data_IF_804512035432
#
_entry.id   IF_804512035432
#
_cell.length_a   1.000
_cell.length_b   1.000
_cell.length_c   1.000
_cell.angle_alpha   90.00
_cell.angle_beta   90.00
_cell.angle_gamma   90.00
#
_symmetry.space_group_name_H-M   'P 1'
#
loop_
_entity.id
_entity.type
_entity.pdbx_description
1 polymer ?
#
# COMPACT_ATOMS: atom_id res chain seq x y z
N UNK A 1 -16.73 -43.14 -19.55
CA UNK A 1 -17.94 -42.90 -18.25
C UNK A 1 -17.32 -42.01 -17.56
N UNK A 2 -17.12 -40.37 -17.68
CA UNK A 2 -17.92 -39.96 -16.87
C UNK A 2 -18.28 -39.68 -15.87
N UNK A 3 -17.83 -38.94 -14.72
CA UNK A 3 -18.44 -37.57 -13.98
C UNK A 3 -17.76 -37.05 -13.74
N UNK A 4 -18.06 -35.35 -14.58
CA UNK A 4 -17.63 -34.05 -14.47
C UNK A 4 -18.25 -33.52 -12.58
N UNK A 5 -17.69 -33.29 -11.82
CA UNK A 5 -18.17 -32.74 -10.39
C UNK A 5 -17.63 -30.89 -10.88
N UNK A 6 -18.28 -30.29 -10.75
CA UNK A 6 -18.51 -28.58 -10.92
C UNK A 6 -18.60 -28.76 -9.56
N UNK A 7 -17.82 -27.50 -8.63
CA UNK A 7 -17.66 -27.04 -7.07
C UNK A 7 -17.16 -25.62 -7.51
N UNK A 8 -18.15 -25.00 -7.37
CA UNK A 8 -17.49 -23.78 -7.14
C UNK A 8 -16.29 -23.29 -5.91
N UNK A 9 -15.17 -23.05 -6.06
CA UNK A 9 -14.42 -22.65 -4.85
C UNK A 9 -14.98 -20.98 -4.65
N UNK A 10 -15.37 -21.01 -3.98
CA UNK A 10 -15.87 -19.69 -3.13
C UNK A 10 -14.47 -19.86 -2.44
N UNK A 11 -13.65 -18.99 -1.92
CA UNK A 11 -12.43 -18.79 -1.37
C UNK A 11 -13.45 -18.74 0.26
N UNK A 12 -12.69 -19.83 0.80
CA UNK A 12 -13.02 -19.83 2.21
C UNK A 12 -12.31 -18.86 3.17
N UNK A 13 -13.10 -17.87 3.56
CA UNK A 13 -12.84 -16.90 4.25
C UNK A 13 -11.39 -17.64 5.99
N UNK A 14 -10.87 -16.87 6.32
CA UNK A 14 -10.25 -17.61 7.44
C UNK A 14 -11.41 -17.87 8.47
N UNK A 15 -11.39 -19.28 8.47
CA UNK A 15 -12.19 -19.77 9.05
C UNK A 15 -11.76 -19.87 10.89
N UNK A 16 -12.99 -20.43 11.72
CA UNK A 16 -12.26 -20.14 13.24
C UNK A 16 -11.65 -21.90 13.07
N UNK A 17 -10.41 -21.77 12.73
CA UNK A 17 -9.26 -22.78 12.70
C UNK A 17 -9.27 -22.99 14.45
N UNK A 18 -9.89 -23.96 14.84
CA UNK A 18 -9.30 -24.43 15.98
C UNK A 18 -7.85 -24.12 16.47
N UNK A 19 -8.13 -23.21 17.41
CA UNK A 19 -6.73 -22.59 18.54
C UNK A 19 -5.87 -24.23 18.94
N UNK A 20 -4.96 -24.14 18.43
CA UNK A 20 -4.13 -25.23 19.04
C UNK A 20 -3.26 -24.85 19.87
N UNK A 21 -3.04 -24.88 21.14
CA UNK A 21 -1.47 -23.97 21.70
C UNK A 21 -2.10 -22.52 22.29
N UNK A 22 -3.42 -21.54 22.02
CA UNK A 22 -3.65 -20.65 22.28
C UNK A 22 -2.72 -19.16 22.05
N UNK A 23 -1.90 -19.73 20.65
CA UNK A 23 -1.03 -19.06 19.78
C UNK A 23 -2.02 -18.70 18.32
N UNK A 24 -2.11 -17.26 17.59
CA UNK A 24 -2.52 -17.25 16.49
C UNK A 24 -1.88 -17.92 15.44
N UNK A 25 -1.91 -18.24 13.73
CA UNK A 25 -0.97 -18.38 13.02
C UNK A 25 -0.50 -17.08 12.79
N UNK A 26 1.03 -17.58 12.21
CA UNK A 26 1.04 -15.80 11.79
C UNK A 26 1.81 -16.85 10.28
N UNK A 27 1.38 -15.94 9.57
CA UNK A 27 1.13 -15.91 8.14
C UNK A 27 2.27 -15.38 7.32
N UNK A 28 2.62 -15.71 5.74
CA UNK A 28 3.62 -14.78 5.57
C UNK A 28 3.13 -15.28 3.77
N UNK A 29 3.00 -14.09 3.12
CA UNK A 29 2.88 -13.68 1.74
C UNK A 29 4.57 -13.45 1.00
N UNK A 30 5.51 -14.12 0.30
CA UNK A 30 6.79 -13.81 -0.72
C UNK A 30 5.75 -13.40 -2.00
N UNK A 31 6.14 -11.63 -1.68
CA UNK A 31 5.88 -10.70 -2.72
C UNK A 31 7.45 -10.53 -3.18
N UNK A 32 7.78 -10.11 -4.61
CA UNK A 32 8.34 -9.00 -5.68
C UNK A 32 7.90 -7.65 -5.42
N UNK A 33 9.04 -6.80 -4.94
CA UNK A 33 8.41 -4.97 -5.23
C UNK A 33 9.11 -4.70 -6.57
N UNK A 34 8.08 -3.74 -6.75
CA UNK A 34 7.49 -3.54 -8.13
C UNK A 34 7.62 -1.85 -7.83
N UNK A 35 8.91 -1.23 -7.55
CA UNK A 35 7.98 0.46 -7.79
C UNK A 35 7.97 0.99 -9.46
N UNK A 36 7.46 0.78 -9.90
CA UNK A 36 6.61 1.59 -10.74
C UNK A 36 6.66 2.81 -11.63
N UNK A 37 7.26 3.71 -10.55
CA UNK A 37 7.63 4.90 -10.63
C UNK A 37 7.69 5.31 -8.86
N UNK A 38 9.36 6.45 -9.51
CA UNK A 38 9.38 7.34 -7.96
C UNK A 38 9.24 8.39 -7.82
N UNK A 39 7.95 8.95 -9.25
CA UNK A 39 7.69 10.02 -8.84
C UNK A 39 6.36 10.50 -8.20
N UNK A 40 5.86 11.42 -7.85
CA UNK A 40 4.38 11.66 -7.05
C UNK A 40 4.00 13.20 -7.32
N UNK A 41 2.52 13.61 -7.02
CA UNK A 41 2.17 14.91 -6.58
C UNK A 41 2.53 15.39 -5.40
N UNK A 42 2.39 14.34 -4.17
CA UNK A 42 2.39 14.27 -2.88
C UNK A 42 4.04 14.67 -2.41
N UNK A 43 4.19 15.63 -1.29
CA UNK A 43 5.47 15.90 -0.48
C UNK A 43 5.12 15.49 0.86
N UNK A 44 5.17 14.60 1.14
CA UNK A 44 4.81 13.89 2.65
C UNK A 44 6.45 14.13 2.98
N UNK A 45 6.14 14.76 4.07
CA UNK A 45 7.41 14.71 5.10
C UNK A 45 8.36 13.95 5.26
N UNK A 46 7.82 12.69 5.34
CA UNK A 46 8.26 11.27 5.91
C UNK A 46 9.00 10.71 4.94
N UNK A 47 8.65 10.72 3.53
CA UNK A 47 8.86 9.85 2.17
C UNK A 47 9.83 10.06 1.68
N UNK A 48 10.62 9.03 1.71
CA UNK A 48 11.95 9.07 0.76
C UNK A 48 11.62 8.15 -0.46
N UNK A 49 10.44 7.84 -1.03
CA UNK A 49 9.76 7.02 -2.37
C UNK A 49 9.98 8.31 -3.49
N UNK A 50 9.55 9.45 -3.30
CA UNK A 50 9.39 10.33 -4.20
C UNK A 50 10.38 11.11 -4.18
N UNK A 51 10.90 11.41 -5.18
CA UNK A 51 11.85 12.24 -6.09
C UNK A 51 11.42 13.24 -7.20
N UNK A 52 12.46 13.77 -7.89
CA UNK A 52 11.94 15.02 -9.14
C UNK A 52 12.30 14.54 -10.28
N UNK A 53 11.60 15.09 -11.66
CA UNK A 53 12.20 14.49 -12.81
C UNK A 53 13.93 15.09 -12.73
N UNK A 54 14.20 15.84 -12.36
CA UNK A 54 15.53 17.02 -12.55
C UNK A 54 16.58 15.57 -12.21
N UNK A 55 16.04 15.11 -10.72
CA UNK A 55 17.22 14.25 -9.90
C UNK A 55 17.52 13.24 -10.99
N UNK A 56 16.08 12.46 -10.94
CA UNK A 56 16.47 11.46 -12.07
C UNK A 56 17.42 11.19 -13.05
N UNK A 57 16.65 12.44 -14.18
CA UNK A 57 17.55 12.90 -15.14
C UNK A 57 19.13 12.52 -14.97
N UNK A 58 19.62 13.38 -13.83
CA UNK A 58 20.76 13.87 -13.42
C UNK A 58 21.60 12.42 -13.04
N UNK A 59 20.68 11.46 -12.81
CA UNK A 59 21.78 9.85 -12.60
C UNK A 59 21.08 8.71 -13.61
N UNK A 60 20.77 9.23 -14.64
CA UNK A 60 20.18 8.68 -15.77
C UNK A 60 19.34 7.38 -15.85
N UNK A 61 18.65 7.67 -14.88
CA UNK A 61 17.55 7.04 -14.24
C UNK A 61 16.23 7.39 -14.96
N UNK A 62 15.00 6.41 -15.55
CA UNK A 62 13.51 6.79 -16.09
C UNK A 62 12.95 6.90 -15.18
N UNK A 63 11.67 7.62 -15.14
CA UNK A 63 10.53 8.37 -14.40
C UNK A 63 9.68 7.14 -13.95
N UNK A 64 9.34 6.25 -15.29
CA UNK A 64 8.55 5.20 -14.74
C UNK A 64 9.83 3.59 -15.13
N UNK A 65 9.77 2.61 -14.59
CA UNK A 65 10.12 1.55 -15.02
C UNK A 65 9.26 1.19 -16.55
N UNK A 66 10.11 0.77 -17.22
CA UNK A 66 9.96 0.10 -18.58
C UNK A 66 9.19 -1.15 -18.82
N UNK A 67 8.20 -1.36 -19.15
CA UNK A 67 7.69 -3.02 -19.24
C UNK A 67 8.80 -3.91 -19.24
N UNK A 68 10.11 -3.83 -19.45
CA UNK A 68 10.69 -4.74 -19.58
C UNK A 68 11.73 -4.49 -18.34
N UNK A 69 11.97 -4.26 -17.50
CA UNK A 69 12.51 -4.12 -16.60
C UNK A 69 11.06 -4.52 -15.18
N UNK A 70 10.11 -4.47 -15.86
CA UNK A 70 8.90 -4.77 -14.70
C UNK A 70 9.48 -6.31 -14.67
N UNK A 71 8.89 -6.38 -15.91
CA UNK A 71 8.81 -8.01 -16.40
C UNK A 71 10.00 -8.89 -15.59
N UNK A 72 11.12 -8.08 -15.69
CA UNK A 72 12.79 -8.81 -15.65
C UNK A 72 12.28 -9.24 -13.76
N UNK A 73 12.48 -8.03 -13.13
CA UNK A 73 11.99 -7.95 -11.72
C UNK A 73 10.74 -9.14 -11.55
N UNK A 74 9.77 -8.77 -12.04
CA UNK A 74 8.71 -10.39 -12.09
C UNK A 74 9.49 -11.25 -12.31
N UNK A 75 10.05 -11.89 -12.75
CA UNK A 75 10.42 -13.22 -13.50
C UNK A 75 11.61 -13.38 -12.34
N UNK A 76 12.69 -12.55 -12.15
CA UNK A 76 13.24 -12.84 -11.06
C UNK A 76 12.36 -13.35 -9.94
N UNK A 77 11.34 -12.50 -9.42
CA UNK A 77 10.61 -12.87 -8.11
C UNK A 77 10.26 -14.46 -8.48
N UNK A 78 9.39 -14.53 -9.31
CA UNK A 78 8.97 -16.16 -9.46
C UNK A 78 9.90 -17.30 -9.04
N UNK A 79 10.69 -16.79 -9.98
CA UNK A 79 12.24 -17.93 -9.89
C UNK A 79 12.50 -18.44 -8.43
N UNK A 80 12.74 -16.99 -7.44
CA UNK A 80 12.46 -17.25 -6.26
C UNK A 80 11.05 -17.87 -5.43
N UNK A 81 10.18 -18.05 -5.88
CA UNK A 81 8.81 -18.85 -5.78
C UNK A 81 8.29 -17.85 -4.98
N UNK A 82 8.33 -16.46 -5.27
CA UNK A 82 6.95 -15.60 -4.91
C UNK A 82 5.61 -15.88 -5.64
N UNK A 83 4.84 -15.33 -4.95
CA UNK A 83 3.25 -15.88 -5.44
C UNK A 83 2.70 -14.64 -5.44
N UNK A 84 3.16 -13.48 -5.34
CA UNK A 84 2.47 -11.93 -5.43
C UNK A 84 3.71 -10.85 -6.31
N UNK A 85 3.21 -10.23 -7.22
CA UNK A 85 3.83 -8.86 -7.15
C UNK A 85 3.46 -7.73 -6.63
N UNK A 86 4.25 -7.30 -6.11
CA UNK A 86 3.59 -5.69 -5.31
C UNK A 86 3.70 -4.55 -6.10
N UNK A 87 2.97 -4.05 -6.80
CA UNK A 87 3.31 -2.88 -7.40
C UNK A 87 3.42 -1.82 -6.68
N UNK A 88 3.98 -0.81 -6.58
CA UNK A 88 4.02 0.51 -5.66
C UNK A 88 4.36 1.41 -6.65
N UNK A 89 3.68 2.72 -6.17
CA UNK A 89 4.42 3.70 -7.21
C UNK A 89 3.68 4.97 -6.49
N UNK A 90 3.83 6.52 -6.28
CA UNK A 90 3.54 7.46 -5.95
C UNK A 90 1.86 7.89 -6.96
N UNK A 91 1.42 8.42 -5.99
CA UNK A 91 0.23 8.89 -6.20
C UNK A 91 0.07 10.17 -7.41
N UNK A 92 -0.58 10.25 -8.98
CA UNK A 92 -0.66 10.69 -9.63
C UNK A 92 0.48 11.87 -9.98
N UNK A 93 1.26 11.16 -10.38
CA UNK A 93 2.76 12.12 -10.39
C UNK A 93 2.57 13.05 -12.20
N UNK A 94 1.74 12.77 -12.80
CA UNK A 94 1.20 13.00 -13.59
C UNK A 94 0.41 14.90 -13.80
N UNK A 95 0.02 14.53 -12.99
CA UNK A 95 -0.96 15.73 -12.63
C UNK A 95 0.21 17.22 -11.82
N UNK A 96 1.48 16.28 -11.49
CA UNK A 96 2.71 17.74 -10.95
C UNK A 96 3.70 17.93 -12.18
N UNK A 97 3.71 17.15 -12.93
CA UNK A 97 4.78 16.81 -13.14
C UNK A 97 4.65 16.77 -14.88
N UNK A 98 4.62 17.80 -15.83
CA UNK A 98 4.33 17.67 -17.06
C UNK A 98 5.58 16.52 -18.21
N UNK A 99 6.86 16.29 -17.52
CA UNK A 99 7.07 15.08 -18.03
C UNK A 99 6.95 14.00 -17.61
N UNK A 100 5.86 13.75 -16.48
CA UNK A 100 5.63 12.36 -16.41
C UNK A 100 4.61 11.90 -17.15
N UNK A 101 3.77 13.66 -17.93
CA UNK A 101 2.58 13.47 -18.65
C UNK A 101 2.84 12.51 -20.17
N UNK A 102 4.02 13.64 -20.47
CA UNK A 102 4.60 13.32 -21.56
C UNK A 102 4.90 12.18 -21.66
N UNK A 103 5.98 11.13 -20.96
CA UNK A 103 6.58 9.63 -20.97
C UNK A 103 4.79 9.18 -21.15
N UNK A 104 3.56 9.23 -20.63
CA UNK A 104 2.90 7.95 -20.56
C UNK A 104 1.91 8.45 -21.89
N UNK A 105 2.03 9.73 -22.47
CA UNK A 105 1.38 9.75 -23.64
C UNK A 105 2.39 9.42 -25.15
N UNK A 106 3.64 9.30 -24.73
CA UNK A 106 4.21 9.26 -26.19
C UNK A 106 4.01 7.41 -25.69
N UNK A 107 3.38 6.60 -24.66
CA UNK A 107 3.93 5.38 -24.95
C UNK A 107 1.97 4.87 -24.77
N UNK A 108 1.14 5.66 -25.35
CA UNK A 108 0.04 5.80 -25.47
C UNK A 108 -1.19 5.06 -24.00
N UNK A 109 -0.60 6.01 -22.94
CA UNK A 109 -1.69 5.72 -21.65
C UNK A 109 -2.24 7.10 -21.35
N UNK A 110 -3.05 7.30 -20.68
CA UNK A 110 -3.90 8.36 -20.57
C UNK A 110 -3.36 8.65 -18.83
N UNK A 111 -2.96 8.07 -18.60
CA UNK A 111 -2.78 7.90 -16.97
C UNK A 111 -1.75 6.66 -16.26
N UNK A 112 -0.78 7.17 -15.24
CA UNK A 112 -0.20 6.35 -14.31
C UNK A 112 -0.88 5.23 -14.50
N UNK A 113 -2.21 4.91 -13.80
CA UNK A 113 -3.08 3.79 -13.85
C UNK A 113 -3.16 3.20 -14.35
N UNK A 114 -3.38 3.76 -15.97
CA UNK A 114 -3.81 3.06 -16.95
C UNK A 114 -2.91 1.94 -17.42
N UNK A 115 -1.12 2.30 -17.26
CA UNK A 115 -0.32 2.27 -17.52
C UNK A 115 -0.31 0.84 -16.46
N UNK A 116 -0.34 1.06 -15.22
CA UNK A 116 -0.24 0.30 -13.93
C UNK A 116 -0.74 -1.37 -14.67
N UNK A 117 -1.93 -0.64 -14.96
CA UNK A 117 -3.00 -2.07 -15.28
C UNK A 117 -3.05 -2.79 -16.52
N UNK A 118 -1.93 -2.18 -17.74
CA UNK A 118 -0.99 -2.53 -18.70
C UNK A 118 0.03 -3.74 -18.21
N UNK A 119 0.67 -3.03 -17.27
CA UNK A 119 2.22 -3.69 -16.55
C UNK A 119 1.68 -5.63 -15.53
N UNK A 120 0.26 -4.65 -14.89
CA UNK A 120 -0.45 -6.17 -13.80
C UNK A 120 -0.82 -7.15 -15.01
N UNK A 121 -1.21 -6.91 -15.92
CA UNK A 121 -2.32 -8.22 -17.17
C UNK A 121 -0.65 -8.58 -17.54
N UNK A 122 0.32 -7.85 -17.63
CA UNK A 122 1.43 -8.72 -18.32
C UNK A 122 1.93 -9.44 -17.44
N UNK A 123 2.34 -8.35 -16.01
CA UNK A 123 2.79 -9.69 -14.95
C UNK A 123 2.15 -11.26 -14.82
N UNK A 124 0.85 -10.62 -14.39
CA UNK A 124 -0.33 -11.98 -14.14
C UNK A 124 0.13 -12.79 -15.40
N UNK A 125 0.20 -12.83 -16.77
CA UNK A 125 -0.10 -13.47 -17.72
C UNK A 125 1.53 -14.04 -18.40
N UNK A 126 2.94 -13.33 -17.93
CA UNK A 126 3.60 -14.10 -18.20
C UNK A 126 4.52 -14.24 -17.29
N UNK A 127 4.12 -14.25 -15.98
CA UNK A 127 4.86 -14.69 -14.72
C UNK A 127 3.77 -15.64 -14.06
N UNK A 128 3.09 -15.72 -14.24
CA UNK A 128 2.05 -16.00 -13.00
C UNK A 128 1.72 -15.96 -11.89
N UNK A 129 2.65 -14.23 -11.64
CA UNK A 129 2.42 -13.76 -10.50
C UNK A 129 1.67 -13.41 -9.86
N UNK A 130 0.40 -12.91 -9.01
CA UNK A 130 -0.33 -12.03 -8.52
C UNK A 130 -0.43 -10.89 -8.30
N UNK A 131 -0.81 -9.42 -9.10
CA UNK A 131 -0.23 -8.35 -8.77
C UNK A 131 -1.22 -7.68 -7.51
N UNK A 132 -0.52 -7.59 -6.59
CA UNK A 132 -0.73 -6.85 -5.71
C UNK A 132 -0.35 -5.10 -5.94
N UNK A 133 -1.65 -3.82 -5.88
CA UNK A 133 -1.47 -3.35 -6.81
C UNK A 133 -1.65 -2.27 -5.41
N UNK A 134 -0.62 -1.42 -4.94
CA UNK A 134 -0.24 0.04 -4.43
C UNK A 134 -0.58 1.62 -4.47
N UNK A 135 -1.34 1.51 -5.75
CA UNK A 135 -1.57 3.17 -5.98
C UNK A 135 -1.73 4.31 -5.63
N UNK A 136 -2.21 4.31 -3.93
CA UNK A 136 -2.76 5.07 -3.33
C UNK A 136 -4.28 5.38 -3.62
N UNK A 137 -4.17 7.21 -3.62
CA UNK A 137 -5.86 7.11 -3.77
C UNK A 137 -6.49 7.30 -5.42
N UNK A 138 -7.53 6.24 -5.15
CA UNK A 138 -8.29 5.90 -6.63
C UNK A 138 -9.65 6.41 -6.43
N UNK A 139 -10.36 6.85 -7.45
CA UNK A 139 -12.16 7.02 -8.18
C UNK A 139 -11.99 5.51 -7.87
N UNK A 140 -13.86 5.53 -8.02
CA UNK A 140 -14.44 4.21 -8.35
C UNK A 140 -14.34 3.57 -8.94
N UNK A 141 -14.34 4.53 -10.46
CA UNK A 141 -13.63 3.86 -11.84
C UNK A 141 -12.88 3.35 -12.22
N UNK A 142 -11.70 3.91 -11.10
CA UNK A 142 -10.35 3.39 -11.74
C UNK A 142 -10.33 2.41 -10.77
N UNK A 143 -10.97 1.69 -9.72
CA UNK A 143 -10.36 0.78 -9.08
C UNK A 143 -11.58 -0.37 -9.64
N UNK A 144 -12.95 -0.05 -10.42
CA UNK A 144 -13.49 -1.08 -11.17
C UNK A 144 -12.75 -1.53 -12.35
N UNK A 145 -12.11 -0.56 -12.40
CA UNK A 145 -11.28 -0.88 -13.83
C UNK A 145 -10.00 -2.17 -13.67
N UNK A 146 -9.36 -1.28 -12.68
CA UNK A 146 -7.91 -2.28 -12.00
C UNK A 146 -8.32 -4.10 -11.30
N UNK A 147 -9.58 -3.85 -10.66
CA UNK A 147 -10.36 -5.15 -9.66
C UNK A 147 -10.32 -6.23 -10.57
N UNK A 148 -10.40 -6.23 -12.02
CA UNK A 148 -10.21 -7.92 -12.75
C UNK A 148 -8.64 -8.01 -13.16
N UNK A 149 -7.44 -7.51 -12.78
CA UNK A 149 -6.50 -7.63 -12.89
C UNK A 149 -5.70 -7.55 -11.94
N UNK A 150 -6.30 -7.17 -10.69
CA UNK A 150 -5.19 -6.98 -9.14
C UNK A 150 -6.13 -8.32 -7.99
N UNK A 151 -6.42 -8.77 -7.83
CA UNK A 151 -6.62 -9.65 -6.89
C UNK A 151 -6.61 -9.09 -5.66
N UNK A 152 -5.77 -8.26 -4.83
CA UNK A 152 -6.12 -7.22 -3.93
C UNK A 152 -5.17 -6.02 -4.16
N UNK A 153 -5.68 -5.02 -3.59
CA UNK A 153 -4.95 -3.97 -3.70
C UNK A 153 -5.05 -2.91 -2.38
N UNK A 154 -4.21 -1.93 -2.41
CA UNK A 154 -4.00 -1.12 -1.10
C UNK A 154 -3.58 -0.05 -0.89
N UNK A 155 -3.98 0.48 0.15
CA UNK A 155 -3.29 2.10 0.07
C UNK A 155 -3.70 2.67 1.97
N UNK A 156 -2.58 2.73 2.45
CA UNK A 156 -2.32 3.15 3.41
C UNK A 156 -3.06 4.13 4.40
N UNK A 157 -3.85 4.41 5.08
CA UNK A 157 -4.50 5.36 5.71
C UNK A 157 -3.70 6.51 6.13
N UNK A 158 -2.79 5.88 6.97
CA UNK A 158 -1.93 6.25 7.79
C UNK A 158 -2.12 7.27 9.25
N UNK A 159 -3.14 8.11 9.19
CA UNK A 159 -3.77 8.60 10.09
C UNK A 159 -5.47 9.30 9.55
N UNK A 160 -6.15 9.85 10.50
CA UNK A 160 -7.16 10.47 10.08
C UNK A 160 -7.19 11.64 10.82
N UNK A 161 -5.90 12.21 11.01
CA UNK A 161 -5.54 13.78 11.34
C UNK A 161 -5.76 14.82 10.21
N UNK A 162 -7.00 15.39 10.58
CA UNK A 162 -6.72 16.68 9.88
C UNK A 162 -5.97 17.78 10.01
N UNK A 163 -5.55 17.91 11.46
CA UNK A 163 -4.36 19.00 11.89
C UNK A 163 -3.30 18.87 11.04
N UNK A 164 -3.00 17.15 11.17
CA UNK A 164 -1.79 16.29 10.59
C UNK A 164 -1.68 17.17 8.49
N UNK A 165 -2.74 17.46 8.03
CA UNK A 165 -3.28 17.61 6.59
C UNK A 165 -2.76 19.00 6.68
N UNK A 166 -3.81 19.80 7.58
CA UNK A 166 -4.04 21.40 7.03
C UNK A 166 -2.79 22.02 7.87
N UNK A 167 -2.36 21.74 9.08
CA UNK A 167 -1.12 22.24 9.97
C UNK A 167 0.11 22.39 8.75
N UNK A 168 0.68 23.43 8.52
CA UNK A 168 1.96 24.14 7.95
C UNK A 168 3.05 23.31 8.85
N UNK A 169 4.21 22.27 8.32
CA UNK A 169 5.35 21.35 8.74
C UNK A 169 4.81 20.63 9.28
N UNK A 170 3.64 20.03 9.12
CA UNK A 170 3.61 18.57 9.52
C UNK A 170 3.02 17.53 8.80
N UNK A 171 2.95 16.56 8.67
CA UNK A 171 3.55 15.31 8.06
C UNK A 171 3.17 15.28 6.94
N UNK A 172 1.86 15.52 6.47
CA UNK A 172 1.04 15.75 5.16
C UNK A 172 0.50 16.73 4.82
N UNK A 173 0.99 18.31 5.19
CA UNK A 173 1.05 19.27 4.48
C UNK A 173 1.71 18.98 3.25
N UNK A 174 0.78 19.88 2.19
CA UNK A 174 0.67 20.06 1.32
C UNK A 174 0.78 18.68 0.66
N UNK A 175 0.40 17.76 0.47
CA UNK A 175 0.07 16.51 -0.09
C UNK A 175 -1.45 16.26 -0.46
N UNK A 176 -1.70 16.35 -1.44
CA UNK A 176 -3.44 16.41 -1.84
C UNK A 176 -4.02 15.15 -1.28
N UNK A 177 -3.32 14.02 -1.82
CA UNK A 177 -3.73 12.84 -1.52
C UNK A 177 -3.65 12.37 0.06
N UNK A 178 -3.21 13.18 0.73
CA UNK A 178 -3.04 12.59 2.01
C UNK A 178 -4.57 13.27 2.82
N UNK A 179 -5.07 13.87 2.31
CA UNK A 179 -6.91 14.48 3.11
C UNK A 179 -7.24 13.32 3.51
N UNK A 180 -7.76 13.00 5.01
CA UNK A 180 -8.04 12.03 5.39
C UNK A 180 -9.40 11.88 4.61
N UNK A 181 -10.43 12.36 4.29
CA UNK A 181 -11.66 12.38 3.79
C UNK A 181 -11.71 11.89 2.48
N UNK A 182 -10.51 12.45 1.25
CA UNK A 182 -10.31 11.51 0.01
C UNK A 182 -9.96 9.66 0.51
N UNK A 183 -9.11 10.01 1.44
CA UNK A 183 -8.72 8.12 1.78
C UNK A 183 -9.42 7.77 2.24
N UNK A 184 -10.35 8.16 3.42
CA UNK A 184 -11.27 7.17 3.65
C UNK A 184 -12.50 6.87 2.83
N UNK A 185 -12.72 8.13 1.71
CA UNK A 185 -13.72 7.36 0.65
C UNK A 185 -12.92 6.69 0.15
N UNK A 186 -11.77 6.58 -0.50
CA UNK A 186 -11.44 5.32 -1.33
C UNK A 186 -11.64 4.04 -0.55
N UNK A 187 -11.23 4.11 1.25
CA UNK A 187 -11.21 2.59 1.36
C UNK A 187 -12.87 2.35 1.31
N UNK A 188 -13.68 3.28 1.44
CA UNK A 188 -14.98 2.49 1.45
C UNK A 188 -15.72 2.49 0.12
N UNK A 189 -15.05 3.16 -1.07
CA UNK A 189 -15.76 3.05 -1.91
C UNK A 189 -14.68 1.52 -2.26
N UNK A 190 -13.35 0.67 -1.83
CA UNK A 190 -12.81 -0.53 -1.84
C UNK A 190 -13.72 -1.61 -1.42
N UNK A 191 -14.30 -1.43 -0.36
CA UNK A 191 -15.37 -2.33 0.33
C UNK A 191 -16.80 -2.16 -0.32
N UNK A 192 -17.30 -1.36 -0.78
CA UNK A 192 -18.23 -1.48 -1.54
C UNK A 192 -17.92 -2.09 -3.15
N UNK A 193 -17.22 -1.91 -3.80
CA UNK A 193 -16.63 -2.94 -4.81
C UNK A 193 -15.85 -3.89 -4.01
N UNK A 194 -16.22 -4.82 -3.10
CA UNK A 194 -15.77 -6.08 -2.35
C UNK A 194 -14.43 -6.81 -3.09
N UNK A 195 -13.39 -5.34 -3.00
CA UNK A 195 -11.82 -5.61 -3.15
C UNK A 195 -11.43 -6.04 -1.90
N UNK A 196 -10.74 -7.11 -2.15
CA UNK A 196 -9.16 -7.21 -1.30
C UNK A 196 -8.78 -6.09 -0.91
N UNK A 197 -8.79 -5.39 0.57
CA UNK A 197 -7.92 -4.28 0.56
C UNK A 197 -6.98 -4.29 1.65
N UNK A 198 -5.75 -3.88 1.29
CA UNK A 198 -4.65 -3.29 2.48
C UNK A 198 -4.65 -2.39 2.84
N UNK A 199 -4.61 -2.01 4.19
CA UNK A 199 -4.79 -0.83 4.57
C UNK A 199 -3.55 -0.49 6.08
N UNK A 200 -3.59 0.86 6.90
CA UNK A 200 -3.07 0.92 7.99
C UNK A 200 -2.76 2.15 8.45
N UNK A 201 -1.90 2.70 9.27
CA UNK A 201 -1.69 3.74 10.39
C UNK A 201 -0.07 3.85 10.14
N UNK A 202 0.56 5.08 10.27
CA UNK A 202 1.71 5.18 10.28
C UNK A 202 1.81 5.67 11.74
N UNK A 203 3.06 5.59 12.70
CA UNK A 203 2.47 5.78 13.90
C UNK A 203 4.45 6.45 14.41
N UNK A 204 3.90 8.06 15.25
CA UNK A 204 4.77 8.86 15.19
C UNK A 204 5.66 9.20 14.23
N UNK A 205 4.41 9.64 13.19
CA UNK A 205 4.60 11.07 12.36
C UNK A 205 3.89 12.38 13.29
N UNK A 206 4.05 12.55 14.77
CA UNK A 206 3.16 13.48 14.71
C UNK A 206 1.63 13.77 15.21
N UNK A 207 0.98 12.37 15.21
CA UNK A 207 -0.22 11.83 15.61
C UNK A 207 -0.17 11.52 17.38
N UNK A 208 -1.65 12.26 17.93
CA UNK A 208 -1.70 11.98 19.08
C UNK A 208 -2.42 10.74 19.52
N UNK A 209 -2.37 10.13 20.36
CA UNK A 209 -3.12 8.97 21.16
C UNK A 209 -4.60 8.79 20.70
N UNK A 210 -5.10 9.93 20.57
CA UNK A 210 -6.56 10.21 20.22
C UNK A 210 -7.08 10.20 18.87
N UNK A 211 -6.24 11.28 18.18
CA UNK A 211 -6.10 10.82 16.50
C UNK A 211 -5.71 9.25 16.21
N UNK A 212 -4.42 8.81 16.64
CA UNK A 212 -3.81 6.96 16.43
C UNK A 212 -5.47 6.41 16.47
N UNK A 213 -5.91 6.41 17.81
CA UNK A 213 -7.14 5.74 18.18
C UNK A 213 -8.30 6.10 17.14
N UNK A 214 -8.45 6.96 16.52
CA UNK A 214 -9.53 7.27 15.64
C UNK A 214 -9.26 6.57 14.23
N UNK A 215 -8.48 6.27 14.01
CA UNK A 215 -8.12 6.13 12.89
C UNK A 215 -8.48 4.42 12.93
N UNK A 216 -8.00 3.73 13.99
CA UNK A 216 -7.91 2.81 13.94
C UNK A 216 -9.62 1.94 14.04
N UNK A 217 -10.42 3.20 14.71
CA UNK A 217 -11.93 3.22 14.77
C UNK A 217 -12.15 3.04 13.59
N UNK A 218 -11.92 4.21 12.39
CA UNK A 218 -12.15 4.44 11.27
C UNK A 218 -11.75 2.84 10.20
N UNK A 219 -11.14 2.35 10.79
CA UNK A 219 -10.44 1.19 9.80
C UNK A 219 -11.33 -0.03 10.18
N UNK A 220 -11.50 -0.16 11.59
CA UNK A 220 -12.38 -1.00 12.15
C UNK A 220 -14.04 -0.76 11.39
N UNK A 221 -14.90 0.33 11.37
CA UNK A 221 -15.86 0.50 10.96
C UNK A 221 -16.07 0.36 9.51
N UNK A 222 -14.78 0.59 8.21
CA UNK A 222 -15.28 -0.01 7.38
C UNK A 222 -14.83 -1.47 6.96
N UNK A 223 -13.53 -2.40 7.87
CA UNK A 223 -14.26 -3.67 7.84
C UNK A 223 -15.30 -4.49 8.29
N UNK A 224 -15.88 -3.80 9.33
CA UNK A 224 -17.16 -4.12 9.94
C UNK A 224 -18.82 -4.36 9.17
N UNK A 225 -18.36 -2.86 8.07
CA UNK A 225 -19.46 -2.32 7.00
C UNK A 225 -19.54 -3.35 5.84
N UNK A 226 -18.06 -3.81 5.30
CA UNK A 226 -18.20 -4.31 4.34
C UNK A 226 -17.01 -5.81 4.04
N UNK A 227 -16.55 -6.27 5.00
CA UNK A 227 -15.62 -6.97 5.32
C UNK A 227 -14.16 -7.57 4.39
N UNK A 228 -13.98 -6.00 3.57
CA UNK A 228 -13.15 -5.88 2.52
C UNK A 228 -11.71 -5.85 3.15
N UNK A 229 -11.03 -5.35 4.24
CA UNK A 229 -9.79 -5.09 4.51
C UNK A 229 -9.58 -6.27 5.40
N UNK A 230 -8.49 -6.80 4.19
CA UNK A 230 -7.71 -8.28 4.53
C UNK A 230 -6.62 -8.29 5.29
N UNK A 231 -5.74 -7.00 5.77
CA UNK A 231 -4.46 -6.88 6.23
C UNK A 231 -4.66 -5.47 6.69
N UNK A 232 -4.00 -5.16 7.91
CA UNK A 232 -3.94 -3.69 8.55
C UNK A 232 -2.24 -3.67 9.01
N UNK A 233 -1.81 -2.90 8.21
CA UNK A 233 -0.04 -2.55 8.61
C UNK A 233 -0.22 -1.13 9.77
N UNK A 234 0.50 -1.69 10.74
CA UNK A 234 1.02 -0.98 11.97
C UNK A 234 2.67 -0.50 11.25
N UNK A 235 2.97 0.89 10.58
CA UNK A 235 4.23 0.85 10.22
C UNK A 235 4.60 2.29 11.65
N UNK A 236 5.94 1.72 12.06
CA UNK A 236 6.69 2.98 12.57
C UNK A 236 7.34 3.82 11.63
N UNK A 237 7.16 5.00 12.04
CA UNK A 237 8.31 6.58 11.45
C UNK A 237 9.34 5.73 12.23
N UNK A 238 10.36 6.13 10.89
CA UNK A 238 12.03 6.22 10.99
C UNK A 238 12.02 7.54 10.43
N UNK A 239 13.36 8.39 11.21
CA UNK A 239 13.97 9.42 10.26
C UNK A 239 14.72 9.05 9.60
N UNK A 240 14.50 9.92 8.27
CA UNK A 240 15.38 9.55 7.04
C UNK A 240 15.92 10.75 6.76
N UNK A 241 17.44 10.80 5.90
CA UNK A 241 17.97 12.18 5.64
C UNK A 241 17.28 12.14 4.19
N UNK A 242 17.22 13.49 4.03
CA UNK A 242 16.37 14.27 2.95
C UNK A 242 15.25 14.05 3.19
N UNK A 243 14.78 13.91 4.33
CA UNK A 243 13.08 14.36 4.02
C UNK A 243 12.98 15.81 5.22
N UNK A 244 11.77 16.76 5.31
CA UNK A 244 11.78 17.40 6.04
C UNK A 244 11.08 17.04 7.66
N UNK A 245 11.40 15.57 7.76
CA UNK A 245 11.23 15.32 9.45
C UNK A 245 12.34 14.61 9.63
N UNK A 246 13.56 14.69 9.19
CA UNK A 246 14.85 13.97 9.34
C UNK A 246 15.32 14.30 10.58
N UNK A 247 15.01 15.37 11.73
CA UNK A 247 15.11 15.87 12.52
C UNK A 247 13.81 15.40 13.88
N UNK A 248 13.31 14.51 13.19
CA UNK A 248 12.21 13.90 13.78
C UNK A 248 12.62 12.77 14.79
N UNK A 249 12.56 12.85 16.22
CA UNK A 249 12.67 11.31 16.35
C UNK A 249 12.17 9.96 16.28
N UNK A 250 12.55 9.07 16.01
CA UNK A 250 12.18 7.58 15.51
C UNK A 250 10.72 7.67 16.30
N UNK A 251 9.91 6.79 15.85
CA UNK A 251 9.33 5.97 16.71
C UNK A 251 9.55 5.05 18.18
N UNK A 252 9.27 5.58 19.46
CA UNK A 252 9.92 4.79 20.61
C UNK A 252 9.24 3.26 20.49
N UNK A 253 9.97 2.00 20.98
CA UNK A 253 9.77 1.13 20.52
C UNK A 253 8.43 0.80 21.52
N UNK A 254 8.10 0.95 22.87
CA UNK A 254 7.59 0.81 23.37
C UNK A 254 5.72 1.35 23.38
N UNK A 255 5.82 2.60 22.50
CA UNK A 255 4.77 3.64 21.71
C UNK A 255 4.56 2.72 20.19
N UNK A 256 5.43 1.85 19.70
CA UNK A 256 4.94 0.98 18.36
C UNK A 256 4.46 -0.22 19.05
N UNK A 257 4.81 -1.12 20.20
CA UNK A 257 4.64 -2.44 20.51
C UNK A 257 2.88 -1.86 21.42
N UNK A 258 2.28 -0.63 21.76
CA UNK A 258 1.28 -0.58 22.89
C UNK A 258 0.72 -0.55 21.06
N UNK A 259 0.84 0.16 20.15
CA UNK A 259 -0.35 0.41 19.15
C UNK A 259 -0.28 -0.40 18.32
N UNK A 260 0.24 -1.81 18.26
CA UNK A 260 0.38 -2.96 17.73
C UNK A 260 -0.59 -3.89 18.99
N UNK A 261 -0.51 -4.17 19.73
CA UNK A 261 -1.41 -4.78 20.63
C UNK A 261 -3.08 -4.01 20.85
N UNK A 262 -3.06 -3.16 20.98
CA UNK A 262 -3.98 -1.42 20.60
C UNK A 262 -4.81 -2.35 19.23
N UNK A 263 -3.71 -2.11 18.32
CA UNK A 263 -4.80 -2.48 17.12
C UNK A 263 -5.67 -3.62 16.93
N UNK A 264 -4.92 -4.65 17.76
CA UNK A 264 -5.25 -6.49 17.70
C UNK A 264 -6.63 -6.13 18.56
N UNK A 265 -6.72 -5.37 19.61
CA UNK A 265 -7.84 -5.46 20.44
C UNK A 265 -9.12 -4.81 20.17
N UNK A 266 -8.80 -3.25 19.04
CA UNK A 266 -10.01 -3.06 18.21
C UNK A 266 -10.43 -3.54 16.78
N UNK A 267 -9.22 -4.16 16.26
CA UNK A 267 -10.27 -4.60 14.79
C UNK A 267 -10.18 -6.32 15.46
N UNK A 268 -10.05 -6.82 16.45
CA UNK A 268 -10.56 -7.98 16.51
C UNK A 268 -10.26 -9.00 15.87
N UNK A 269 -10.49 -10.75 15.65
CA UNK A 269 -9.80 -11.69 15.70
C UNK A 269 -9.54 -12.17 13.93
N UNK A 270 -10.83 -11.30 13.46
CA UNK A 270 -10.85 -11.47 11.88
C UNK A 270 -9.96 -10.77 10.98
N UNK A 271 -9.63 -9.44 11.84
CA UNK A 271 -8.73 -9.11 10.79
C UNK A 271 -7.08 -9.23 11.19
N UNK A 272 -6.87 -9.65 9.49
CA UNK A 272 -5.16 -9.89 10.15
C UNK A 272 -4.32 -9.01 10.02
N UNK A 273 -3.11 -9.44 10.83
CA UNK A 273 -2.30 -7.72 10.77
C UNK A 273 -1.33 -8.25 10.85
N UNK A 274 -0.23 -7.02 10.12
CA UNK A 274 1.07 -7.19 9.63
C UNK A 274 1.83 -5.98 10.30
N UNK A 275 2.66 -7.02 10.94
CA UNK A 275 4.38 -6.00 11.17
C UNK A 275 4.77 -5.65 10.33
N UNK A 276 5.25 -4.01 9.58
CA UNK A 276 6.30 -3.73 9.01
C UNK A 276 7.75 -4.45 9.52
N UNK A 277 8.24 -4.49 8.84
CA UNK A 277 9.73 -5.59 8.41
C UNK A 277 10.85 -4.62 9.72
N UNK A 278 11.02 -3.40 9.53
CA UNK A 278 11.53 -2.27 9.76
C UNK A 278 12.00 -2.40 11.37
N UNK A 279 11.33 -3.80 11.95
CA UNK A 279 12.43 -3.58 13.63
C UNK A 279 12.21 -4.94 13.64
N UNK A 280 12.94 -5.62 13.01
CA UNK A 280 13.69 -6.82 13.46
C UNK A 280 15.09 -6.19 14.19
N UNK A 281 15.31 -6.96 15.28
CA UNK A 281 16.54 -6.58 15.75
C UNK A 281 17.56 -7.30 15.10
N UNK A 282 18.83 -6.67 14.39
CA UNK A 282 19.85 -7.19 13.33
C UNK A 282 19.43 -7.02 11.86
N UNK A 283 18.40 -6.62 11.44
CA UNK A 283 17.94 -6.35 10.02
C UNK A 283 18.29 -4.62 9.64
N UNK A 284 19.15 -4.67 8.86
CA UNK A 284 19.40 -3.36 8.16
C UNK A 284 18.49 -3.32 7.04
N UNK A 285 17.28 -3.20 7.03
CA UNK A 285 16.54 -3.13 6.10
C UNK A 285 16.20 -1.47 5.36
N UNK A 286 16.89 -1.09 4.83
CA UNK A 286 16.99 0.23 3.99
C UNK A 286 17.77 1.28 4.94
N UNK A 287 19.45 0.90 4.49
CA UNK A 287 19.66 2.26 4.18
C UNK A 287 20.29 2.45 2.57
#
# INVERSE_FOLDING_TARGET
MCQRGTGTRRGSGVGRAARHGGRLPITYSRKVFIPVTHLCRDTCHYCTFVTVPGKLRAHGAGMYLDPGEILDVARRGAELGCKEALFTLGDRPEDRWPEAREWLDERGYDSTLSYVRAMAIRVLEETGLLPHLNPGVMSWSEMSRLKPVAPSMGMMLETTSRRLFETKGLAHYGSPDKDPAVRLRALTDAGRLSIPFTTGLLVGIGETLTERADTLHAIRKAHKEFGHVQEVIVQNFRAKKHTAMAAVPDTGVDDYLATVAVARLVLGPACAFRRHRTWCPGTTAWR
#
